data_IF_478531408138
#
_entry.id   IF_478531408138
#
_cell.length_a   1.000
_cell.length_b   1.000
_cell.length_c   1.000
_cell.angle_alpha   90.00
_cell.angle_beta   90.00
_cell.angle_gamma   90.00
#
_symmetry.space_group_name_H-M   'P 1'
#
loop_
_entity.id
_entity.type
_entity.pdbx_description
1 polymer ?
#
# COMPACT_ATOMS: atom_id res chain seq x y z
N UNK A 1 -43.08 -5.05 22.01
CA UNK A 1 -41.44 -5.29 22.59
C UNK A 1 -41.99 -6.78 22.74
N UNK A 2 -40.69 -7.65 22.21
CA UNK A 2 -41.13 -8.76 21.98
C UNK A 2 -40.35 -9.91 23.44
N UNK A 3 -39.37 -10.73 24.01
CA UNK A 3 -39.02 -11.45 24.79
C UNK A 3 -38.21 -12.60 23.89
N UNK A 4 -36.77 -12.42 24.16
CA UNK A 4 -35.63 -13.24 23.64
C UNK A 4 -36.21 -14.75 24.77
N UNK A 5 -36.28 -15.95 24.22
CA UNK A 5 -36.29 -16.89 25.35
C UNK A 5 -35.21 -18.28 25.73
N UNK A 6 -35.13 -18.83 26.13
CA UNK A 6 -34.24 -20.13 26.94
C UNK A 6 -34.72 -20.84 26.53
N UNK A 7 -34.80 -21.66 25.75
CA UNK A 7 -35.31 -23.15 25.80
C UNK A 7 -35.15 -24.60 24.89
N UNK A 8 -35.82 -25.00 25.04
CA UNK A 8 -35.26 -26.69 23.77
C UNK A 8 -36.47 -26.03 22.51
N UNK A 9 -37.11 -26.18 22.69
CA UNK A 9 -38.90 -25.84 22.04
C UNK A 9 -39.36 -24.47 21.42
N UNK A 10 -39.47 -24.15 20.02
CA UNK A 10 -40.78 -22.97 19.97
C UNK A 10 -41.96 -23.41 20.44
N UNK A 11 -42.86 -23.04 21.05
CA UNK A 11 -44.35 -23.62 21.15
C UNK A 11 -44.88 -22.57 20.70
N UNK A 12 -44.75 -21.60 20.03
CA UNK A 12 -45.66 -20.45 19.26
C UNK A 12 -46.00 -18.93 20.68
N UNK A 13 -44.92 -18.89 21.30
CA UNK A 13 -44.76 -17.91 22.00
C UNK A 13 -45.45 -18.36 23.57
N UNK A 14 -46.41 -19.29 23.57
CA UNK A 14 -46.89 -20.44 24.75
C UNK A 14 -45.69 -21.03 25.58
N UNK A 15 -46.25 -21.04 26.92
CA UNK A 15 -45.37 -21.85 28.09
C UNK A 15 -44.96 -23.11 27.43
N UNK A 16 -43.70 -23.32 27.78
CA UNK A 16 -42.83 -24.51 27.66
C UNK A 16 -42.22 -24.68 29.18
N UNK A 17 -42.22 -25.79 29.75
CA UNK A 17 -41.91 -26.34 30.69
C UNK A 17 -40.02 -26.25 30.47
N UNK A 18 -39.30 -26.37 29.82
CA UNK A 18 -38.33 -25.83 29.77
C UNK A 18 -38.10 -24.14 29.47
N UNK A 19 -38.99 -23.82 29.14
CA UNK A 19 -38.50 -22.38 29.60
C UNK A 19 -37.61 -22.18 30.77
N UNK A 20 -36.21 -21.61 30.70
CA UNK A 20 -35.42 -21.05 31.50
C UNK A 20 -35.27 -19.86 31.67
N UNK A 21 -36.01 -18.95 31.02
CA UNK A 21 -36.08 -17.12 31.31
C UNK A 21 -36.30 -16.47 30.03
N UNK A 22 -36.98 -15.71 30.23
CA UNK A 22 -37.25 -14.49 28.76
C UNK A 22 -36.36 -13.23 28.97
N UNK A 23 -36.10 -12.67 27.97
CA UNK A 23 -35.55 -10.99 28.70
C UNK A 23 -35.76 -10.52 27.61
N UNK A 24 -36.27 -9.28 27.28
CA UNK A 24 -36.38 -8.12 26.30
C UNK A 24 -34.87 -7.96 25.95
N UNK A 25 -33.77 -8.09 26.99
CA UNK A 25 -32.90 -7.99 26.16
C UNK A 25 -31.91 -9.28 25.88
N UNK A 26 -31.47 -8.98 24.34
CA UNK A 26 -31.01 -10.26 23.23
C UNK A 26 -29.57 -11.16 24.52
N UNK A 27 -28.55 -10.17 24.50
CA UNK A 27 -27.22 -10.42 25.34
C UNK A 27 -27.38 -11.28 26.65
N UNK A 28 -28.24 -10.63 27.94
CA UNK A 28 -28.54 -11.13 28.63
C UNK A 28 -29.35 -12.47 28.52
N UNK A 29 -30.25 -12.93 27.57
CA UNK A 29 -30.68 -14.48 26.86
C UNK A 29 -29.93 -15.35 26.36
N UNK A 30 -28.96 -14.61 26.21
CA UNK A 30 -27.32 -15.58 25.85
C UNK A 30 -26.75 -16.08 26.73
N UNK A 31 -26.57 -15.20 27.81
CA UNK A 31 -25.40 -15.48 28.82
C UNK A 31 -26.03 -16.98 29.49
N UNK A 32 -27.54 -16.68 29.75
CA UNK A 32 -28.20 -17.86 30.61
C UNK A 32 -28.62 -19.02 29.39
N UNK A 33 -27.49 -18.78 28.58
CA UNK A 33 -28.25 -20.05 27.46
C UNK A 33 -26.65 -20.98 27.54
N UNK A 34 -26.11 -21.45 28.72
CA UNK A 34 -24.92 -21.44 28.79
C UNK A 34 -24.33 -22.89 28.05
N UNK A 35 -23.01 -23.14 27.67
CA UNK A 35 -22.22 -24.40 27.20
C UNK A 35 -23.09 -25.43 27.34
N UNK A 36 -23.14 -25.71 28.92
CA UNK A 36 -23.68 -27.24 29.34
C UNK A 36 -25.16 -27.16 29.16
N UNK A 37 -26.01 -25.81 29.33
CA UNK A 37 -27.55 -25.94 28.81
C UNK A 37 -27.41 -26.01 27.17
N UNK A 38 -26.36 -25.72 26.09
CA UNK A 38 -26.32 -25.53 24.56
C UNK A 38 -26.43 -27.50 24.63
N UNK A 39 -25.71 -28.07 25.58
CA UNK A 39 -25.30 -29.86 25.14
C UNK A 39 -26.51 -29.71 25.45
N UNK A 40 -27.32 -29.93 26.73
CA UNK A 40 -28.41 -30.23 27.19
C UNK A 40 -29.60 -29.81 25.75
N UNK A 41 -29.59 -28.91 24.48
CA UNK A 41 -30.56 -29.17 23.71
C UNK A 41 -31.07 -27.58 24.28
N UNK A 42 -30.93 -26.99 25.19
CA UNK A 42 -31.65 -25.40 24.92
C UNK A 42 -31.08 -24.53 24.16
N UNK A 43 -31.89 -23.89 23.22
CA UNK A 43 -31.30 -22.45 22.57
C UNK A 43 -32.08 -21.39 23.06
N UNK A 44 -31.53 -20.25 22.50
CA UNK A 44 -32.07 -18.80 22.64
C UNK A 44 -33.15 -18.43 21.06
N UNK A 45 -34.38 -18.45 21.32
CA UNK A 45 -35.67 -17.86 20.43
C UNK A 45 -35.60 -16.38 20.16
N UNK A 46 -35.68 -15.63 19.60
CA UNK A 46 -36.46 -14.58 19.15
C UNK A 46 -37.86 -14.29 19.20
N UNK A 47 -38.33 -13.29 19.42
CA UNK A 47 -39.60 -13.06 19.39
C UNK A 47 -40.60 -13.71 18.32
N UNK A 48 -40.38 -14.28 17.35
CA UNK A 48 -40.49 -14.86 16.44
C UNK A 48 -40.48 -16.33 16.04
N UNK A 49 -39.71 -16.90 17.29
CA UNK A 49 -39.38 -17.80 16.98
C UNK A 49 -38.33 -18.61 16.47
N UNK A 50 -37.62 -17.81 16.06
CA UNK A 50 -35.97 -18.07 15.07
C UNK A 50 -35.06 -18.34 16.30
N UNK A 51 -34.40 -19.28 15.94
CA UNK A 51 -32.93 -19.81 17.19
C UNK A 51 -32.09 -18.50 16.79
N UNK A 52 -31.55 -17.60 17.42
CA UNK A 52 -30.51 -16.84 17.54
C UNK A 52 -29.39 -17.25 18.22
N UNK A 53 -29.64 -18.36 19.24
CA UNK A 53 -27.93 -19.02 19.81
C UNK A 53 -28.62 -20.56 20.08
N UNK A 54 -27.52 -21.36 19.81
CA UNK A 54 -26.09 -21.29 19.57
C UNK A 54 -26.31 -20.87 17.85
N UNK A 55 -25.41 -19.74 17.70
CA UNK A 55 -25.15 -20.00 16.00
C UNK A 55 -24.11 -20.93 15.64
N UNK A 56 -24.77 -22.01 14.46
CA UNK A 56 -23.96 -22.68 14.03
C UNK A 56 -22.73 -22.23 13.03
N UNK A 57 -21.86 -23.06 13.12
CA UNK A 57 -20.91 -22.59 12.45
C UNK A 57 -20.87 -22.51 10.37
N UNK A 58 -21.94 -23.27 10.07
CA UNK A 58 -21.96 -22.90 8.88
C UNK A 58 -23.05 -21.69 8.81
N UNK A 59 -23.56 -21.02 9.66
CA UNK A 59 -24.35 -20.15 9.77
C UNK A 59 -23.31 -19.07 9.37
N UNK A 60 -22.25 -19.04 10.57
CA UNK A 60 -21.12 -18.12 10.86
C UNK A 60 -20.17 -17.56 9.76
N UNK A 61 -20.02 -19.17 8.55
CA UNK A 61 -19.10 -18.62 7.85
C UNK A 61 -19.90 -17.94 6.47
N UNK A 62 -21.14 -18.13 6.31
CA UNK A 62 -22.09 -17.72 5.25
C UNK A 62 -22.21 -16.55 5.50
N UNK A 63 -22.33 -16.01 6.37
CA UNK A 63 -22.71 -14.10 6.89
C UNK A 63 -20.92 -13.39 6.30
N UNK A 64 -20.20 -13.98 6.89
CA UNK A 64 -19.09 -13.94 6.65
C UNK A 64 -18.12 -13.54 5.09
N UNK A 65 -18.53 -14.54 4.52
CA UNK A 65 -18.47 -14.76 3.33
C UNK A 65 -19.16 -14.14 2.31
N UNK A 66 -20.68 -13.94 3.10
CA UNK A 66 -21.16 -12.75 1.93
C UNK A 66 -21.01 -11.07 2.12
N UNK A 67 -20.40 -10.49 3.22
CA UNK A 67 -19.87 -9.69 3.65
C UNK A 67 -18.57 -9.56 3.30
N UNK A 68 -17.84 -10.23 2.92
CA UNK A 68 -16.39 -10.13 2.08
C UNK A 68 -15.35 -10.19 3.37
N UNK A 69 -15.54 -10.28 4.67
CA UNK A 69 -15.06 -10.38 5.89
C UNK A 69 -13.26 -11.63 5.66
N UNK A 70 -13.53 -12.34 5.28
CA UNK A 70 -12.53 -13.35 4.94
C UNK A 70 -11.59 -13.48 3.88
N UNK A 71 -10.88 -13.59 3.22
CA UNK A 71 -10.61 -13.96 2.43
C UNK A 71 -10.39 -15.01 1.94
N UNK A 72 -10.64 -15.49 0.75
CA UNK A 72 -11.24 -16.45 0.38
C UNK A 72 -10.05 -17.96 0.41
N UNK A 73 -8.78 -17.50 0.67
CA UNK A 73 -7.04 -18.33 0.76
C UNK A 73 -7.50 -18.76 1.95
N UNK A 74 -8.13 -17.43 3.27
CA UNK A 74 -7.64 -17.93 4.94
C UNK A 74 -8.41 -18.66 5.34
N UNK A 75 -9.79 -19.13 4.70
CA UNK A 75 -10.75 -20.07 5.04
C UNK A 75 -10.65 -21.03 5.29
N UNK A 76 -9.72 -22.03 4.98
CA UNK A 76 -9.36 -23.51 5.67
C UNK A 76 -8.83 -23.21 7.11
N UNK A 77 -7.66 -22.61 7.25
CA UNK A 77 -7.26 -21.98 8.61
C UNK A 77 -8.28 -21.59 9.34
N UNK A 78 -9.09 -20.52 9.04
CA UNK A 78 -10.80 -20.68 10.12
C UNK A 78 -11.00 -21.39 10.45
N UNK A 79 -11.71 -22.42 9.29
CA UNK A 79 -12.59 -23.42 9.56
C UNK A 79 -12.05 -24.81 10.54
N UNK A 80 -10.77 -24.42 10.26
CA UNK A 80 -9.64 -25.78 11.37
C UNK A 80 -9.74 -25.26 12.83
N UNK A 81 -9.54 -23.52 13.00
CA UNK A 81 -9.94 -22.77 14.51
C UNK A 81 -11.31 -23.08 15.06
N UNK A 82 -11.93 -22.71 14.16
CA UNK A 82 -13.45 -22.81 14.35
C UNK A 82 -13.73 -24.06 14.68
N UNK A 83 -13.66 -25.21 14.09
CA UNK A 83 -13.95 -26.52 14.46
C UNK A 83 -13.13 -26.88 15.79
N UNK A 84 -11.94 -26.41 16.31
CA UNK A 84 -11.87 -26.73 17.22
C UNK A 84 -12.36 -25.74 18.75
N UNK A 85 -13.07 -24.87 18.34
CA UNK A 85 -13.39 -24.32 19.11
C UNK A 85 -15.17 -24.31 19.12
N UNK A 86 -15.74 -25.75 19.68
CA UNK A 86 -16.96 -25.87 20.15
C UNK A 86 -18.01 -24.88 19.90
N UNK A 87 -18.08 -23.84 20.41
CA UNK A 87 -18.75 -22.59 20.70
C UNK A 87 -18.16 -21.64 20.67
N UNK A 88 -18.60 -20.84 19.45
CA UNK A 88 -17.45 -19.22 19.58
C UNK A 88 -18.85 -17.82 20.18
N UNK A 89 -18.71 -17.30 20.91
CA UNK A 89 -19.52 -16.54 21.77
C UNK A 89 -19.62 -14.90 20.10
N UNK A 90 -20.58 -14.49 20.54
CA UNK A 90 -20.78 -13.47 19.03
C UNK A 90 -20.05 -12.11 19.93
N UNK A 91 -19.42 -11.82 20.84
CA UNK A 91 -18.30 -11.05 21.48
C UNK A 91 -17.17 -11.25 20.83
N UNK A 92 -16.47 -12.16 20.70
CA UNK A 92 -15.48 -13.10 20.27
C UNK A 92 -15.63 -12.81 18.20
N UNK A 93 -16.48 -12.89 18.04
CA UNK A 93 -16.94 -13.23 16.18
C UNK A 93 -16.54 -11.35 15.91
N UNK A 94 -17.10 -10.29 17.31
CA UNK A 94 -16.68 -9.13 16.43
C UNK A 94 -15.37 -8.87 16.90
N UNK A 95 -14.79 -9.07 17.60
CA UNK A 95 -13.42 -8.95 18.16
C UNK A 95 -12.33 -8.92 16.45
N UNK A 96 -13.29 -10.03 16.35
CA UNK A 96 -12.27 -10.73 14.94
C UNK A 96 -12.74 -9.97 13.92
N UNK A 97 -13.89 -9.65 13.77
CA UNK A 97 -14.46 -8.74 12.17
C UNK A 97 -13.51 -7.35 12.94
N UNK A 98 -13.52 -6.87 14.05
CA UNK A 98 -13.43 -5.55 14.09
C UNK A 98 -11.79 -5.23 13.77
N UNK A 99 -11.03 -6.75 14.19
CA UNK A 99 -9.13 -6.61 13.57
C UNK A 99 -9.45 -6.98 12.13
N UNK A 100 -9.95 -7.53 11.46
CA UNK A 100 -10.41 -7.97 10.23
C UNK A 100 -10.48 -6.44 9.73
N UNK A 101 -11.87 -5.89 9.91
CA UNK A 101 -11.75 -4.75 9.55
C UNK A 101 -10.78 -3.76 9.44
N UNK A 102 -10.27 -3.72 10.38
CA UNK A 102 -8.52 -3.52 10.78
C UNK A 102 -7.92 -3.56 9.57
N UNK A 103 -7.70 -4.62 9.69
CA UNK A 103 -6.74 -5.03 8.34
C UNK A 103 -6.67 -5.18 7.04
N UNK A 104 -7.85 -4.93 6.70
CA UNK A 104 -8.81 -4.58 5.45
C UNK A 104 -8.97 -2.89 5.05
N UNK A 105 -9.42 -2.19 5.91
CA UNK A 105 -8.82 -1.05 5.87
C UNK A 105 -7.41 -0.81 5.82
N UNK A 106 -6.75 -1.64 6.50
CA UNK A 106 -5.29 -1.10 6.10
C UNK A 106 -4.38 -1.58 5.10
N UNK A 107 -5.30 -2.46 4.26
CA UNK A 107 -4.52 -3.15 2.95
C UNK A 107 -5.40 -2.17 1.62
N UNK A 108 -5.93 -1.00 1.88
CA UNK A 108 -6.59 -0.16 1.08
C UNK A 108 -6.05 0.85 0.73
N UNK A 109 -6.03 0.74 -0.68
CA UNK A 109 -4.97 2.02 -1.25
C UNK A 109 -6.56 3.39 -1.10
N UNK A 110 -5.79 4.94 -0.86
CA UNK A 110 -6.97 5.61 -0.69
C UNK A 110 -6.49 6.74 -1.07
N UNK A 111 -7.59 7.83 -1.43
CA UNK A 111 -6.99 9.38 -1.86
C UNK A 111 -7.44 10.23 -0.56
N UNK A 112 -5.79 10.70 0.08
CA UNK A 112 -6.58 11.52 1.03
C UNK A 112 -6.11 12.90 0.80
N UNK A 113 -6.60 13.99 1.82
CA UNK A 113 -6.39 15.22 0.99
C UNK A 113 -6.03 15.57 2.59
N UNK A 114 -4.64 16.57 2.19
CA UNK A 114 -4.19 16.84 3.59
C UNK A 114 -3.72 18.85 3.12
N UNK A 115 -3.89 19.73 3.66
CA UNK A 115 -3.84 20.90 3.24
C UNK A 115 -3.67 21.48 1.63
N UNK A 116 -4.89 20.62 1.12
CA UNK A 116 -4.97 20.86 -0.50
C UNK A 116 -4.05 20.49 -1.23
N UNK A 117 -3.37 19.08 -1.06
CA UNK A 117 -2.58 18.09 -1.54
C UNK A 117 -3.45 17.05 -1.58
N UNK A 118 -3.72 16.25 -2.72
CA UNK A 118 -4.13 15.23 -3.09
C UNK A 118 -3.13 14.26 -2.99
N UNK A 119 -3.26 13.11 -2.02
CA UNK A 119 -2.40 11.92 -2.31
C UNK A 119 -2.87 10.88 -1.91
N UNK A 120 -1.92 9.68 -2.61
CA UNK A 120 -2.27 8.44 -2.82
C UNK A 120 -1.71 7.26 -1.86
N UNK A 121 -2.25 7.43 -0.44
CA UNK A 121 -2.22 6.49 0.69
C UNK A 121 -2.16 5.06 -0.28
N UNK A 122 -0.82 4.22 0.09
CA UNK A 122 -0.56 3.06 -0.47
C UNK A 122 -0.11 2.54 0.17
N UNK A 123 -0.87 0.94 0.46
CA UNK A 123 -0.32 0.00 1.61
C UNK A 123 1.28 -0.92 0.68
N UNK A 124 2.36 -1.01 1.01
CA UNK A 124 3.69 -1.53 0.25
C UNK A 124 3.32 -2.74 -0.04
N UNK A 125 2.48 -3.51 0.06
CA UNK A 125 2.03 -4.68 -0.44
C UNK A 125 1.84 -4.31 -1.68
N UNK A 126 0.91 -3.49 -2.30
CA UNK A 126 0.04 -2.94 -3.65
C UNK A 126 0.70 -2.05 -4.04
N UNK A 127 2.19 -1.79 -3.54
CA UNK A 127 2.84 -0.83 -4.58
C UNK A 127 3.93 -1.51 -5.50
N UNK A 128 4.24 -1.55 -6.57
CA UNK A 128 5.01 -1.82 -7.26
C UNK A 128 5.65 -0.76 -8.29
N UNK A 129 7.27 -0.99 -8.42
CA UNK A 129 7.86 -0.36 -9.15
C UNK A 129 8.77 -0.88 -10.39
N UNK A 130 8.23 -0.54 -11.71
CA UNK A 130 8.42 -1.38 -12.74
C UNK A 130 9.51 -0.03 -13.77
N UNK A 131 10.35 -1.22 -14.20
CA UNK A 131 11.38 -0.10 -15.60
C UNK A 131 11.01 -0.57 -16.58
N UNK A 132 10.38 0.32 -17.65
CA UNK A 132 9.77 0.49 -18.20
C UNK A 132 10.39 1.15 -19.71
N UNK A 133 10.99 2.26 -20.19
CA UNK A 133 11.67 2.73 -21.30
C UNK A 133 10.95 3.71 -22.27
N UNK A 134 9.73 3.56 -21.76
CA UNK A 134 8.95 4.51 -22.87
C UNK A 134 7.80 5.56 -22.45
N UNK A 135 7.79 6.18 -23.91
CA UNK A 135 6.59 7.02 -24.00
C UNK A 135 5.81 7.36 -22.76
N UNK A 136 5.83 8.22 -21.92
CA UNK A 136 4.86 8.65 -20.40
C UNK A 136 3.69 8.17 -20.52
N UNK A 137 2.83 8.20 -21.90
CA UNK A 137 1.56 8.10 -21.78
C UNK A 137 1.66 6.72 -22.51
N UNK A 138 2.20 5.71 -22.97
CA UNK A 138 1.92 5.09 -23.93
C UNK A 138 2.16 3.52 -22.50
N UNK A 139 1.49 3.55 -21.73
CA UNK A 139 1.62 2.60 -20.49
C UNK A 139 0.11 2.16 -20.48
N UNK A 140 -0.07 0.89 -20.24
CA UNK A 140 -1.35 0.14 -20.05
C UNK A 140 -2.23 0.40 -18.84
N UNK A 141 -1.39 1.00 -17.53
CA UNK A 141 -1.37 0.55 -16.42
C UNK A 141 -2.73 1.76 -15.95
N UNK A 142 -3.58 1.32 -14.83
CA UNK A 142 -4.69 2.08 -14.72
C UNK A 142 -4.23 3.09 -13.83
N UNK A 143 -3.26 2.52 -12.85
CA UNK A 143 -3.26 3.52 -11.78
C UNK A 143 -1.43 3.54 -12.04
N UNK A 144 -0.99 4.40 -12.22
CA UNK A 144 0.80 5.26 -11.93
C UNK A 144 0.96 6.28 -12.36
N UNK A 145 1.97 6.28 -11.79
CA UNK A 145 3.38 7.56 -11.92
C UNK A 145 4.35 7.56 -11.76
N UNK A 146 5.30 8.44 -12.69
CA UNK A 146 6.97 8.59 -13.08
C UNK A 146 7.44 8.78 -11.94
N UNK A 147 8.14 7.84 -11.33
CA UNK A 147 9.30 8.08 -10.14
C UNK A 147 10.74 8.37 -10.46
N UNK A 148 11.70 7.73 -10.11
CA UNK A 148 12.98 7.85 -10.02
C UNK A 148 13.73 8.87 -10.79
N UNK A 149 14.90 9.69 -10.92
CA UNK A 149 15.98 10.13 -12.11
C UNK A 149 16.38 9.07 -13.10
N UNK A 150 16.49 9.70 -14.03
CA UNK A 150 16.99 8.53 -15.16
C UNK A 150 17.84 9.86 -16.14
N UNK A 151 18.75 8.82 -17.18
CA UNK A 151 19.67 10.09 -17.91
C UNK A 151 19.04 9.30 -19.53
N UNK A 152 19.14 9.82 -20.50
CA UNK A 152 18.53 9.67 -21.77
C UNK A 152 19.85 9.65 -23.05
N UNK A 153 20.21 8.68 -23.43
CA UNK A 153 20.84 8.06 -24.68
C UNK A 153 20.13 7.68 -25.73
N UNK A 154 21.34 7.40 -27.09
CA UNK A 154 20.86 6.99 -28.15
C UNK A 154 22.24 6.77 -28.50
N UNK A 155 21.86 5.22 -28.68
CA UNK A 155 22.79 4.43 -29.71
C UNK A 155 22.08 4.28 -30.94
N UNK A 156 22.88 4.10 -32.11
CA UNK A 156 22.00 3.45 -33.50
C UNK A 156 21.17 3.64 -33.77
N UNK A 157 20.93 5.27 -33.33
CA UNK A 157 19.48 6.10 -34.17
C UNK A 157 18.64 5.61 -32.81
N UNK A 158 19.02 4.47 -32.18
CA UNK A 158 17.58 4.75 -31.20
C UNK A 158 17.63 5.11 -29.66
N UNK A 159 16.94 5.54 -29.31
CA UNK A 159 16.70 6.41 -27.99
C UNK A 159 16.15 5.51 -26.34
N UNK A 160 16.93 5.40 -25.41
CA UNK A 160 16.60 4.68 -24.49
C UNK A 160 16.85 5.82 -23.22
N UNK A 161 16.65 4.92 -22.04
CA UNK A 161 16.62 5.35 -21.11
C UNK A 161 17.29 4.35 -19.69
N UNK A 162 18.19 5.11 -18.79
CA UNK A 162 19.12 4.65 -17.50
C UNK A 162 18.48 4.77 -16.54
N UNK A 163 18.21 4.46 -15.67
CA UNK A 163 18.53 4.91 -14.05
C UNK A 163 19.52 5.39 -13.85
N UNK A 164 19.91 6.47 -12.66
CA UNK A 164 20.88 7.13 -12.57
C UNK A 164 21.51 6.89 -10.85
N UNK A 165 20.42 6.28 -10.17
CA UNK A 165 21.17 6.09 -8.46
C UNK A 165 20.13 4.37 -8.41
N UNK A 166 20.02 4.42 -7.20
CA UNK A 166 19.28 2.75 -6.98
C UNK A 166 17.73 2.94 -7.56
N UNK A 167 17.54 1.90 -8.02
CA UNK A 167 16.69 0.88 -8.63
C UNK A 167 16.39 -0.49 -8.46
N UNK A 168 15.39 -0.68 -8.03
CA UNK A 168 14.81 -2.24 -7.90
C UNK A 168 13.77 -2.65 -8.50
N UNK A 169 13.35 -2.69 -9.56
CA UNK A 169 12.49 -2.62 -10.60
C UNK A 169 11.86 -3.83 -11.02
N UNK A 170 10.68 -4.48 -11.07
CA UNK A 170 10.37 -5.26 -11.88
C UNK A 170 10.22 -4.91 -13.25
N UNK A 171 10.61 -5.64 -14.23
CA UNK A 171 11.22 -5.23 -15.82
C UNK A 171 10.45 -6.46 -16.40
N UNK A 172 10.25 -6.43 -17.86
CA UNK A 172 10.14 -7.13 -18.85
C UNK A 172 10.90 -7.03 -20.35
N UNK A 173 12.23 -7.75 -19.96
CA UNK A 173 13.25 -7.75 -21.09
C UNK A 173 12.75 -7.64 -22.93
N UNK A 174 11.79 -8.23 -22.52
CA UNK A 174 10.90 -8.51 -24.08
C UNK A 174 10.19 -6.61 -24.72
N UNK A 175 10.23 -5.95 -23.57
CA UNK A 175 9.57 -4.92 -23.98
C UNK A 175 10.71 -3.27 -24.21
N UNK A 176 12.12 -3.85 -23.33
CA UNK A 176 13.09 -2.61 -23.76
C UNK A 176 13.87 -2.60 -24.66
N UNK A 177 14.13 -1.67 -24.89
CA UNK A 177 15.01 -1.51 -26.32
C UNK A 177 16.63 -2.26 -26.19
N UNK A 178 17.37 -2.78 -27.26
CA UNK A 178 18.08 -3.54 -27.68
C UNK A 178 19.39 -3.00 -26.53
N UNK A 179 19.50 -1.51 -26.56
CA UNK A 179 20.57 -1.05 -26.15
C UNK A 179 20.45 -0.60 -24.65
N UNK A 180 18.89 -0.53 -24.20
CA UNK A 180 18.84 -0.46 -22.68
C UNK A 180 19.00 -1.53 -22.20
N UNK A 181 18.26 -3.15 -22.37
CA UNK A 181 18.95 -4.09 -22.14
C UNK A 181 20.59 -4.52 -22.39
N UNK A 182 20.77 -4.17 -23.12
CA UNK A 182 22.57 -4.47 -23.07
C UNK A 182 23.10 -3.60 -21.48
N UNK A 183 23.16 -2.36 -21.64
CA UNK A 183 23.42 -1.70 -20.61
C UNK A 183 22.60 -2.22 -19.00
N UNK A 184 21.74 -2.57 -18.83
CA UNK A 184 21.26 -3.07 -17.93
C UNK A 184 21.52 -4.32 -17.13
N UNK A 185 21.75 -5.35 -17.93
CA UNK A 185 22.24 -6.42 -18.23
C UNK A 185 24.06 -6.29 -17.50
N UNK A 186 24.61 -5.68 -17.93
CA UNK A 186 26.23 -5.16 -17.33
C UNK A 186 25.89 -4.62 -15.99
N UNK A 187 24.68 -4.35 -15.76
CA UNK A 187 24.62 -4.12 -14.55
C UNK A 187 23.58 -4.49 -13.12
N UNK A 188 23.35 -5.93 -13.79
CA UNK A 188 22.51 -6.59 -13.03
C UNK A 188 21.16 -6.53 -13.69
N UNK A 189 20.83 -7.72 -14.16
CA UNK A 189 19.45 -8.23 -14.37
C UNK A 189 19.31 -9.34 -14.30
N UNK A 190 18.27 -9.80 -13.22
CA UNK A 190 17.88 -11.72 -13.04
C UNK A 190 16.50 -11.44 -12.66
N UNK A 191 16.10 -12.63 -13.33
CA UNK A 191 14.16 -13.13 -13.00
C UNK A 191 13.56 -12.03 -13.28
N UNK A 192 13.41 -11.22 -14.38
CA UNK A 192 12.20 -10.05 -14.70
C UNK A 192 12.79 -9.15 -13.58
N UNK A 193 13.79 -8.83 -13.12
CA UNK A 193 13.73 -7.39 -12.42
C UNK A 193 15.32 -7.05 -12.27
N UNK A 194 15.07 -5.61 -12.52
CA UNK A 194 16.45 -4.86 -12.38
C UNK A 194 17.12 -4.45 -11.07
N UNK A 195 18.47 -4.46 -10.84
CA UNK A 195 19.12 -4.61 -9.49
C UNK A 195 20.41 -3.47 -9.95
N UNK A 196 20.08 -1.74 -9.98
CA UNK A 196 21.01 -1.34 -10.05
C UNK A 196 20.99 -0.12 -9.07
N UNK A 197 22.53 -0.31 -8.61
CA UNK A 197 22.81 0.78 -7.22
C UNK A 197 23.07 1.80 -7.71
N UNK A 198 23.78 3.08 -6.71
CA UNK A 198 24.23 4.42 -7.14
C UNK A 198 25.69 3.46 -7.25
N UNK A 199 26.57 2.75 -6.63
CA UNK A 199 27.88 2.44 -6.94
C UNK A 199 28.40 1.68 -7.89
N UNK A 200 27.10 1.19 -8.77
CA UNK A 200 27.62 0.96 -10.38
C UNK A 200 27.60 2.26 -10.66
N UNK A 201 27.59 2.94 -10.39
CA UNK A 201 27.11 4.24 -11.31
C UNK A 201 28.20 4.14 -12.26
N UNK A 202 28.67 4.96 -13.45
CA UNK A 202 29.91 5.11 -14.36
C UNK A 202 30.60 6.58 -13.80
N UNK A 203 29.57 7.26 -13.59
CA UNK A 203 29.75 8.78 -13.33
C UNK A 203 30.14 8.66 -11.42
N UNK A 204 31.06 9.76 -10.99
CA UNK A 204 31.34 10.05 -9.65
C UNK A 204 30.12 10.78 -9.15
N UNK A 205 29.35 10.90 -9.64
CA UNK A 205 27.91 11.50 -9.21
C UNK A 205 27.47 10.79 -8.37
N UNK A 206 26.99 9.81 -8.50
CA UNK A 206 26.31 8.94 -7.43
C UNK A 206 27.59 7.52 -6.69
N UNK A 207 28.23 6.99 -7.85
CA UNK A 207 29.21 6.20 -7.53
C UNK A 207 29.87 6.34 -5.73
N UNK A 208 29.99 7.24 -5.31
CA UNK A 208 30.45 7.28 -3.60
C UNK A 208 29.81 7.50 -2.96
N UNK A 209 28.09 7.58 -3.41
CA UNK A 209 27.45 8.53 -2.55
C UNK A 209 26.64 7.68 -2.05
N UNK A 210 25.83 7.79 -0.81
CA UNK A 210 24.81 7.65 -0.20
C UNK A 210 23.57 8.29 -0.32
N UNK A 211 22.55 7.48 -1.22
CA UNK A 211 21.55 8.53 -1.61
C UNK A 211 20.20 7.97 -1.39
N UNK A 212 19.53 9.08 -0.65
CA UNK A 212 17.98 8.85 -0.12
C UNK A 212 17.00 8.14 -1.28
N UNK A 213 17.10 6.90 -0.70
CA UNK A 213 16.17 5.95 -1.49
C UNK A 213 14.59 4.96 -0.40
N UNK A 214 13.92 5.43 -0.92
CA UNK A 214 12.77 4.49 -0.83
C UNK A 214 13.11 2.82 -1.17
N UNK A 215 12.86 2.06 0.56
CA UNK A 215 12.83 0.57 -0.09
C UNK A 215 11.80 0.24 0.50
N UNK A 216 11.50 -1.39 -0.08
CA UNK A 216 10.29 -2.17 0.28
C UNK A 216 10.76 -3.49 0.31
N UNK A 217 10.76 -3.99 1.49
CA UNK A 217 11.35 -5.19 2.13
C UNK A 217 10.44 -6.51 1.05
N UNK A 218 11.14 -7.49 0.98
CA UNK A 218 10.22 -9.01 0.57
C UNK A 218 8.98 -9.24 1.66
N UNK A 219 9.02 -8.70 3.08
CA UNK A 219 8.38 -8.97 4.05
C UNK A 219 7.36 -7.51 3.77
N UNK A 220 7.48 -6.46 3.15
CA UNK A 220 6.62 -5.54 2.96
C UNK A 220 6.68 -4.48 3.92
N UNK A 221 8.04 -4.67 4.84
CA UNK A 221 8.48 -3.27 5.58
C UNK A 221 8.76 -1.91 4.57
N UNK A 222 8.57 -0.60 4.76
CA UNK A 222 8.89 0.04 3.89
C UNK A 222 9.15 1.04 4.83
N UNK A 223 10.57 2.06 4.03
CA UNK A 223 11.18 3.01 4.79
C UNK A 223 11.83 3.91 3.77
N UNK A 224 12.52 4.61 4.07
CA UNK A 224 13.19 5.43 3.18
C UNK A 224 14.69 6.01 4.32
N UNK A 225 15.58 5.39 3.54
CA UNK A 225 16.74 5.57 3.97
C UNK A 225 18.23 5.43 2.97
N UNK A 226 19.73 6.02 3.75
CA UNK A 226 20.78 6.68 2.52
C UNK A 226 21.21 5.27 2.14
N UNK A 227 21.46 4.99 0.90
CA UNK A 227 22.15 3.30 0.77
C UNK A 227 23.04 3.90 -0.80
N UNK A 228 24.32 3.62 -0.88
CA UNK A 228 25.18 3.35 -2.08
C UNK A 228 24.99 1.97 -3.25
N UNK A 229 24.64 1.07 -1.78
CA UNK A 229 24.10 -0.37 -2.86
C UNK A 229 23.54 -1.01 -1.91
N UNK A 230 22.39 -1.10 -2.05
CA UNK A 230 21.18 -2.61 -1.35
C UNK A 230 21.50 -3.52 -1.62
N UNK A 231 21.47 -4.59 -0.23
CA UNK A 231 21.67 -6.06 -0.09
C UNK A 231 20.52 -6.78 -0.93
N UNK A 232 20.79 -7.58 -2.18
CA UNK A 232 19.90 -8.08 -3.18
C UNK A 232 18.95 -8.88 -2.34
N UNK A 233 19.38 -9.79 -2.02
CA UNK A 233 18.12 -10.73 -0.81
C UNK A 233 17.06 -10.53 -0.21
N UNK A 234 16.57 -9.35 0.69
CA UNK A 234 15.67 -8.92 1.12
C UNK A 234 14.85 -7.63 0.55
N UNK A 235 15.16 -7.02 -0.70
CA UNK A 235 14.79 -6.09 -1.14
C UNK A 235 13.66 -6.17 -2.53
N UNK A 236 12.69 -6.19 -2.53
CA UNK A 236 11.12 -5.78 -3.05
C UNK A 236 11.56 -4.98 -4.34
N UNK A 237 11.70 -3.81 -3.74
CA UNK A 237 11.65 -2.76 -4.36
C UNK A 237 12.32 -1.50 -3.82
N UNK A 238 13.13 -0.55 -4.81
CA UNK A 238 13.56 0.27 -4.31
C UNK A 238 13.96 1.68 -5.56
N UNK A 239 13.67 2.72 -5.02
CA UNK A 239 13.89 4.07 -5.50
C UNK A 239 14.57 4.97 -5.15
N UNK A 240 15.57 5.69 -5.60
CA UNK A 240 16.27 6.97 -5.50
C UNK A 240 15.62 8.17 -5.67
N UNK A 241 15.36 8.80 -4.53
CA UNK A 241 15.31 10.47 -4.71
C UNK A 241 16.10 11.97 -3.83
N UNK A 242 15.68 13.12 -4.17
CA UNK A 242 16.60 13.99 -3.45
C UNK A 242 15.81 14.06 -2.00
N UNK A 243 16.13 14.26 -1.07
CA UNK A 243 15.43 14.28 0.46
C UNK A 243 14.57 15.57 0.39
N UNK A 244 13.24 15.68 0.78
CA UNK A 244 12.85 16.93 1.79
C UNK A 244 12.68 16.68 3.06
N UNK A 245 12.22 15.77 3.75
CA UNK A 245 12.28 15.48 4.92
C UNK A 245 13.17 14.29 5.02
N UNK A 246 13.84 14.77 6.31
CA UNK A 246 14.76 13.35 6.96
C UNK A 246 14.54 13.59 7.93
N UNK A 247 13.74 12.49 8.87
CA UNK A 247 13.54 11.92 10.42
C UNK A 247 12.47 12.82 11.40
N UNK A 248 11.57 13.60 10.27
CA UNK A 248 10.84 14.87 10.66
C UNK A 248 11.16 16.00 10.33
N UNK A 249 12.46 16.45 10.13
CA UNK A 249 13.38 17.06 9.63
C UNK A 249 13.26 17.92 8.44
N UNK A 250 13.62 19.16 8.27
CA UNK A 250 13.08 20.10 6.96
C UNK A 250 14.68 19.74 6.12
N UNK A 251 14.99 19.02 5.13
CA UNK A 251 16.08 18.83 4.38
C UNK A 251 16.22 20.54 3.69
N UNK A 252 17.44 20.25 3.45
CA UNK A 252 17.99 22.01 2.87
C UNK A 252 18.86 21.95 1.58
N UNK A 253 20.36 21.33 1.97
CA UNK A 253 21.26 21.13 0.57
C UNK A 253 21.54 20.06 0.71
N UNK A 254 21.33 18.55 1.78
CA UNK A 254 21.77 17.74 1.80
C UNK A 254 21.43 16.83 0.54
N UNK A 255 20.97 17.01 -0.42
CA UNK A 255 20.58 16.78 -1.94
C UNK A 255 21.69 16.66 -2.77
N UNK A 256 22.33 17.57 -2.72
CA UNK A 256 23.74 18.26 -3.10
C UNK A 256 24.97 17.25 -3.14
N UNK A 257 24.93 16.65 -1.52
CA UNK A 257 26.22 16.09 -0.32
C UNK A 257 25.62 14.38 -1.26
N UNK A 258 24.17 14.08 -1.60
CA UNK A 258 23.99 12.81 -2.49
C UNK A 258 24.12 12.75 -3.75
N UNK A 259 24.49 13.61 -4.45
CA UNK A 259 25.56 13.93 -5.67
C UNK A 259 23.91 14.66 -6.95
N UNK A 260 23.04 14.89 -6.07
CA UNK A 260 21.83 15.68 -7.06
C UNK A 260 22.72 16.61 -7.48
N UNK A 261 21.43 17.76 -8.21
CA UNK A 261 21.96 18.89 -8.36
C UNK A 261 21.12 20.23 -8.97
N UNK A 262 21.11 20.94 -8.96
CA UNK A 262 19.86 21.96 -8.80
C UNK A 262 19.09 21.58 -10.28
N UNK A 263 19.42 21.18 -10.80
CA UNK A 263 18.49 21.26 -11.96
C UNK A 263 17.38 20.42 -11.83
N UNK A 264 17.01 19.43 -10.20
CA UNK A 264 16.35 18.82 -9.58
C UNK A 264 15.18 19.55 -9.11
N UNK A 265 15.62 20.97 -8.56
CA UNK A 265 15.22 21.69 -7.52
C UNK A 265 13.94 22.98 -8.28
N UNK A 266 14.47 23.20 -9.50
CA UNK A 266 13.28 24.08 -10.26
C UNK A 266 12.17 24.06 -9.89
N UNK A 267 11.06 25.85 -10.60
CA UNK A 267 9.73 25.40 -10.57
C UNK A 267 9.09 24.91 -11.79
N UNK A 268 8.72 23.53 -11.40
CA UNK A 268 7.65 22.77 -12.07
C UNK A 268 6.97 21.95 -11.27
N UNK A 269 5.82 21.07 -11.67
CA UNK A 269 5.53 20.01 -11.06
C UNK A 269 6.31 18.67 -10.75
N UNK A 270 6.64 18.41 -9.69
CA UNK A 270 7.43 17.42 -9.21
C UNK A 270 6.22 16.43 -8.15
N UNK A 271 6.85 14.86 -8.66
CA UNK A 271 6.33 13.37 -7.68
C UNK A 271 7.04 13.58 -6.27
N UNK A 272 6.66 13.05 -5.56
CA UNK A 272 7.00 12.39 -4.20
C UNK A 272 6.67 11.20 -3.48
N UNK A 273 7.88 10.85 -2.84
CA UNK A 273 7.40 9.65 -1.83
C UNK A 273 7.64 9.91 -0.50
N UNK A 274 6.39 9.74 0.31
CA UNK A 274 6.70 9.71 1.70
C UNK A 274 6.32 8.69 2.60
N UNK A 275 6.64 9.06 4.14
CA UNK A 275 6.41 7.02 4.44
C UNK A 275 6.03 7.72 5.78
N UNK A 276 5.00 6.99 5.98
CA UNK A 276 4.45 7.04 7.34
C UNK A 276 3.40 5.54 7.86
N UNK A 277 3.50 5.32 8.97
CA UNK A 277 2.57 4.31 9.57
C UNK A 277 2.41 2.80 8.66
N UNK A 278 3.97 2.64 7.86
CA UNK A 278 4.75 1.62 7.11
C UNK A 278 3.38 1.75 5.75
N UNK A 279 2.73 2.85 5.18
CA UNK A 279 2.25 3.52 4.14
C UNK A 279 3.19 3.99 3.60
N UNK A 280 3.07 4.05 1.91
CA UNK A 280 3.57 5.34 0.83
C UNK A 280 2.53 5.67 0.64
N UNK A 281 2.99 7.15 0.76
CA UNK A 281 2.46 8.21 0.33
C UNK A 281 3.19 8.80 -1.08
N UNK A 282 2.39 8.96 -2.74
CA UNK A 282 2.80 9.23 -3.67
C UNK A 282 1.80 10.79 -3.73
N UNK A 283 2.47 11.79 -4.12
CA UNK A 283 1.94 13.25 -3.89
C UNK A 283 2.73 14.02 -5.38
N UNK A 284 1.56 15.13 -5.39
CA UNK A 284 2.40 15.87 -6.81
C UNK A 284 1.95 16.77 -6.28
N UNK A 285 2.88 18.41 -6.26
CA UNK A 285 3.18 19.77 -6.14
C UNK A 285 3.91 20.73 -7.46
N UNK A 286 3.05 21.31 -7.68
CA UNK A 286 3.44 22.56 -8.91
C UNK A 286 4.25 23.72 -7.60
N UNK A 287 5.73 23.78 -8.07
CA UNK A 287 6.47 24.54 -7.12
C UNK A 287 6.24 25.49 -8.51
N UNK A 288 6.96 27.26 -7.55
CA UNK A 288 7.14 28.45 -8.42
C UNK A 288 8.28 29.23 -7.95
N UNK A 289 9.14 28.81 -6.63
CA UNK A 289 9.97 29.35 -6.32
C UNK A 289 11.31 28.36 -6.86
N UNK A 290 12.36 28.99 -7.07
CA UNK A 290 13.97 28.31 -8.02
C UNK A 290 14.45 27.40 -7.29
N UNK A 291 14.38 27.03 -6.13
CA UNK A 291 14.75 25.89 -5.23
C UNK A 291 13.35 25.42 -4.22
N UNK A 292 12.68 24.27 -4.63
CA UNK A 292 11.48 23.85 -3.74
C UNK A 292 12.25 23.35 -2.39
N UNK A 293 13.24 23.21 -2.42
CA UNK A 293 13.68 22.11 -1.22
C UNK A 293 14.53 23.17 -0.04
N UNK A 294 15.51 24.17 -0.42
CA UNK A 294 15.65 25.47 0.24
C UNK A 294 14.82 26.13 0.21
N UNK A 295 13.72 26.75 -0.78
CA UNK A 295 13.26 28.04 -0.14
C UNK A 295 11.86 26.94 0.62
N UNK A 296 11.62 26.01 1.06
CA UNK A 296 10.76 25.59 2.07
C UNK A 296 9.50 25.44 1.61
N UNK A 297 9.23 25.48 0.71
CA UNK A 297 8.36 26.06 -0.26
C UNK A 297 7.18 24.67 -0.65
N UNK A 298 7.93 23.21 -0.35
CA UNK A 298 7.44 22.16 -0.48
C UNK A 298 7.22 21.77 1.32
N UNK A 299 8.40 21.69 1.88
CA UNK A 299 8.31 21.31 3.48
C UNK A 299 7.14 21.57 4.13
N UNK A 300 6.63 22.99 3.88
CA UNK A 300 5.70 24.33 4.65
C UNK A 300 4.28 23.72 4.03
N UNK A 301 4.13 22.47 3.33
CA UNK A 301 2.88 22.27 2.82
C UNK A 301 2.64 20.97 3.15
N UNK A 302 3.22 20.11 3.88
CA UNK A 302 3.55 18.63 3.93
C UNK A 302 3.94 18.76 5.26
N UNK A 303 4.55 19.54 6.21
CA UNK A 303 5.31 19.21 7.59
C UNK A 303 4.07 18.59 8.33
N UNK A 304 2.80 19.12 8.00
CA UNK A 304 2.07 18.68 9.43
C UNK A 304 1.30 16.71 8.94
N UNK A 305 1.55 16.11 7.81
CA UNK A 305 1.19 15.34 7.25
C UNK A 305 1.42 14.32 8.51
N UNK A 306 2.72 14.66 8.93
CA UNK A 306 3.34 13.99 10.02
C UNK A 306 4.46 12.54 9.16
N UNK A 307 4.82 12.39 8.27
CA UNK A 307 5.66 11.85 7.66
C UNK A 307 7.27 11.80 8.05
N UNK A 308 7.66 10.69 8.53
CA UNK A 308 8.88 10.23 8.99
C UNK A 308 10.32 10.94 7.79
N UNK A 309 10.02 10.20 6.64
CA UNK A 309 10.75 10.90 5.34
C UNK A 309 10.40 11.29 3.82
N UNK A 310 10.48 11.90 3.57
CA UNK A 310 9.85 12.36 2.28
C UNK A 310 11.04 12.29 1.18
N UNK A 311 11.12 11.67 -0.07
CA UNK A 311 12.14 12.06 -1.38
C UNK A 311 11.37 12.33 -2.33
N UNK A 312 12.15 13.43 -2.83
CA UNK A 312 11.44 14.14 -4.65
C UNK A 312 12.04 12.95 -5.43
N UNK A 313 11.08 12.97 -6.30
CA UNK A 313 11.13 12.23 -7.25
C UNK A 313 11.26 12.74 -8.89
N UNK A 314 11.18 12.38 -9.85
CA UNK A 314 11.26 12.54 -10.84
C UNK A 314 10.13 13.45 -11.56
N UNK A 315 9.77 14.86 -11.92
CA UNK A 315 9.27 15.59 -12.52
C UNK A 315 9.25 16.32 -14.01
N UNK A 316 8.88 17.66 -13.92
CA UNK A 316 9.04 18.26 -15.42
C UNK A 316 8.45 17.81 -16.32
N UNK A 317 9.32 18.13 -17.45
CA UNK A 317 8.59 17.49 -18.42
C UNK A 317 8.47 16.15 -18.26
N UNK A 318 8.82 15.10 -17.80
CA UNK A 318 8.44 13.84 -17.74
C UNK A 318 7.11 13.15 -16.87
N UNK A 319 6.75 14.83 -15.97
CA UNK A 319 5.79 14.05 -14.88
C UNK A 319 4.37 13.83 -15.70
N UNK A 320 3.70 12.84 -15.17
CA UNK A 320 2.81 12.48 -15.26
C UNK A 320 1.88 11.33 -14.35
N UNK A 321 0.55 11.31 -14.33
CA UNK A 321 0.06 10.44 -13.03
C UNK A 321 -1.31 10.39 -13.25
N UNK A 322 -2.12 8.92 -13.63
CA UNK A 322 -2.72 8.41 -13.65
C UNK A 322 -3.03 8.04 -12.42
N UNK A 323 -4.49 7.83 -12.38
CA UNK A 323 -5.51 7.45 -11.01
C UNK A 323 -6.85 6.60 -11.81
N UNK A 324 -6.73 5.45 -11.86
CA UNK A 324 -8.14 4.58 -11.76
C UNK A 324 -8.63 5.11 -13.62
N UNK A 325 -7.67 4.89 -14.20
CA UNK A 325 -7.95 5.26 -15.47
C UNK A 325 -7.61 6.60 -16.28
N UNK A 326 -7.98 7.42 -15.26
CA UNK A 326 -8.28 9.24 -15.54
C UNK A 326 -6.10 9.98 -15.01
N UNK A 327 -6.73 10.56 -16.28
CA UNK A 327 -5.35 11.36 -16.14
C UNK A 327 -5.07 12.97 -14.89
N UNK A 328 -4.94 12.73 -14.11
CA UNK A 328 -4.85 13.61 -13.17
C UNK A 328 -4.38 14.46 -13.24
N UNK A 329 -3.05 14.33 -13.83
CA UNK A 329 -2.02 15.41 -14.29
C UNK A 329 -1.07 14.74 -15.38
N UNK A 330 -0.48 15.52 -16.21
CA UNK A 330 0.31 15.60 -16.92
C UNK A 330 1.04 16.45 -17.57
N UNK A 331 2.47 16.98 -17.78
CA UNK A 331 3.18 17.64 -18.60
C UNK A 331 3.49 17.21 -20.11
N UNK A 332 3.43 18.63 -21.09
CA UNK A 332 2.87 18.68 -22.72
C UNK A 332 3.99 17.91 -23.26
N UNK A 333 5.08 17.37 -22.72
CA UNK A 333 5.55 16.45 -23.87
C UNK A 333 5.42 14.74 -23.61
N UNK A 334 5.30 14.15 -24.75
CA UNK A 334 4.99 12.87 -24.31
C UNK A 334 6.53 12.02 -24.33
N UNK A 335 7.68 12.56 -23.17
CA UNK A 335 9.02 12.31 -22.70
C UNK A 335 9.10 10.23 -22.54
N UNK A 336 10.25 9.57 -23.22
CA UNK A 336 10.49 8.38 -22.45
C UNK A 336 11.25 8.62 -21.23
N UNK A 337 10.42 7.88 -20.51
CA UNK A 337 10.66 7.58 -18.97
C UNK A 337 11.50 6.27 -18.61
N UNK A 338 11.94 6.31 -17.27
CA UNK A 338 12.70 4.84 -17.40
C UNK A 338 12.39 4.06 -16.34
N UNK A 339 11.51 4.74 -15.08
CA UNK A 339 10.80 3.69 -14.36
C UNK A 339 9.29 4.41 -13.77
N UNK A 340 8.28 3.81 -13.58
CA UNK A 340 6.98 4.23 -12.93
C UNK A 340 6.82 3.27 -11.33
N UNK A 341 5.78 4.09 -10.78
CA UNK A 341 5.20 3.71 -9.60
C UNK A 341 3.53 3.37 -9.98
N UNK A 342 3.58 1.73 -9.60
CA UNK A 342 1.91 0.94 -10.11
C UNK A 342 1.62 0.67 -8.75
N UNK A 343 0.11 0.73 -8.85
CA UNK A 343 -0.86 0.63 -7.61
C UNK A 343 -1.34 -0.45 -7.96
N UNK A 344 -1.39 -1.43 -7.53
CA UNK A 344 -2.17 -2.99 -7.93
C UNK A 344 -3.96 -2.82 -6.82
#
# INVERSE_FOLDING_TARGET
MGYYRVRKNWNNGKWDSSQICAYTDKPKAIQECTEERVQQGYKVFDPDGKVVYPITLEKQTKVLKNDGVIPDDEIEYWNDIFNRKKLVHLDDLNVIINRYSKLLNKNETKIVSHNGICMLRIPSNRFQIKLVDKSKSNLDEDTYFNLGYFANFKEDGIFFTLPVANLVADTDENTLSSPCLKYLKERKVKDNKVYFYASQNASDQFKKKDVSTLIICNDNTVFIDKYNSLYDEDVKYAVSGAPIIIDGLRATTEYLDEGWDNSIVRPTVHGFLGVKDNYIYYFYIETKTSNCITSGEIYDKIKDCGFSDVIKVDGGGSFYCKINGEIQKSTSENRQINNIGVVM
#
